data_IF_664568569210
#
_entry.id   IF_664568569210
#
_cell.length_a   1.000
_cell.length_b   1.000
_cell.length_c   1.000
_cell.angle_alpha   90.00
_cell.angle_beta   90.00
_cell.angle_gamma   90.00
#
_symmetry.space_group_name_H-M   'P 1'
#
loop_
_entity.id
_entity.type
_entity.pdbx_description
1 polymer ?
#
# COMPACT_ATOMS: atom_id res chain seq x y z
N UNK A 1 -24.75 28.99 -22.99
CA UNK A 1 -24.48 26.69 -23.31
C UNK A 1 -23.92 26.41 -22.28
N UNK A 2 -23.96 27.06 -21.21
CA UNK A 2 -23.18 27.09 -19.59
C UNK A 2 -23.66 26.10 -19.03
N UNK A 3 -24.81 25.48 -18.79
CA UNK A 3 -25.50 24.16 -18.02
C UNK A 3 -25.02 23.36 -18.63
N UNK A 4 -24.80 23.48 -20.20
CA UNK A 4 -24.25 22.10 -20.57
C UNK A 4 -22.82 21.54 -20.58
N UNK A 5 -22.33 22.54 -20.54
CA UNK A 5 -20.89 22.76 -19.69
C UNK A 5 -20.28 22.39 -18.47
N UNK A 6 -21.15 23.08 -17.85
CA UNK A 6 -21.31 22.68 -16.04
C UNK A 6 -21.81 20.80 -16.11
N UNK A 7 -22.75 20.53 -16.72
CA UNK A 7 -23.02 18.69 -16.85
C UNK A 7 -21.85 18.35 -16.92
N UNK A 8 -21.38 18.45 -18.36
CA UNK A 8 -20.26 17.79 -18.85
C UNK A 8 -19.17 17.72 -18.27
N UNK A 9 -18.75 18.74 -17.50
CA UNK A 9 -17.50 18.67 -16.44
C UNK A 9 -17.84 18.00 -15.11
N UNK A 10 -19.54 17.94 -14.42
CA UNK A 10 -20.00 17.29 -13.81
C UNK A 10 -19.43 15.60 -14.03
N UNK A 11 -20.10 15.39 -15.09
CA UNK A 11 -20.12 13.72 -15.73
C UNK A 11 -18.46 13.45 -15.74
N UNK A 12 -17.89 14.36 -16.33
CA UNK A 12 -16.06 13.88 -16.56
C UNK A 12 -15.73 13.66 -15.01
N UNK A 13 -15.72 14.67 -13.96
CA UNK A 13 -15.23 14.42 -12.76
C UNK A 13 -15.92 13.33 -11.83
N UNK A 14 -17.39 12.81 -12.21
CA UNK A 14 -18.07 11.75 -11.63
C UNK A 14 -17.14 10.72 -12.55
N UNK A 15 -17.15 10.38 -13.12
CA UNK A 15 -16.29 9.33 -14.13
C UNK A 15 -14.63 9.46 -13.46
N UNK A 16 -14.12 10.07 -13.17
CA UNK A 16 -12.30 9.74 -13.01
C UNK A 16 -12.44 9.87 -11.44
N UNK A 17 -13.55 10.62 -10.56
CA UNK A 17 -13.58 9.45 -9.52
C UNK A 17 -14.12 7.96 -8.94
N UNK A 18 -15.00 7.61 -9.75
CA UNK A 18 -15.10 6.24 -9.63
C UNK A 18 -14.07 5.39 -10.58
N UNK A 19 -13.31 5.59 -11.18
CA UNK A 19 -11.85 5.21 -11.72
C UNK A 19 -10.82 5.04 -10.86
N UNK A 20 -10.96 6.31 -10.01
CA UNK A 20 -10.01 6.51 -8.83
C UNK A 20 -9.78 5.68 -7.97
N UNK A 21 -11.24 5.22 -7.65
CA UNK A 21 -12.03 4.83 -6.65
C UNK A 21 -11.95 3.10 -6.79
N UNK A 22 -11.69 2.72 -7.92
CA UNK A 22 -11.65 1.75 -8.03
C UNK A 22 -10.26 0.87 -8.36
N UNK A 23 -9.50 1.94 -8.42
CA UNK A 23 -8.01 1.94 -8.55
C UNK A 23 -7.75 1.64 -7.22
N UNK A 24 -8.01 1.94 -6.09
CA UNK A 24 -7.70 1.88 -4.78
C UNK A 24 -6.56 1.14 -4.14
N UNK A 25 -5.41 1.12 -4.03
CA UNK A 25 -4.53 0.49 -3.42
C UNK A 25 -4.71 -0.32 -1.60
N UNK A 26 -3.94 -0.58 -1.79
CA UNK A 26 -4.11 -1.51 -0.09
C UNK A 26 -4.37 -0.51 0.90
N UNK A 27 -5.34 -0.63 1.54
CA UNK A 27 -5.43 0.39 2.97
C UNK A 27 -4.73 0.56 3.98
N UNK A 28 -4.08 1.54 4.35
CA UNK A 28 -3.35 2.26 5.19
C UNK A 28 -3.16 1.63 6.46
N UNK A 29 -2.83 0.86 7.11
CA UNK A 29 -2.96 0.49 8.32
C UNK A 29 -2.60 1.26 9.64
N UNK A 30 -3.48 1.75 10.03
CA UNK A 30 -3.60 3.58 11.03
C UNK A 30 -3.90 2.70 12.11
N UNK A 31 -3.00 1.60 13.47
CA UNK A 31 -2.81 0.84 14.25
C UNK A 31 -3.48 2.23 15.43
N UNK A 32 -5.06 1.64 16.43
CA UNK A 32 -5.38 2.33 17.30
C UNK A 32 -4.37 2.07 18.49
N UNK A 33 -4.13 2.94 19.36
CA UNK A 33 -3.63 2.94 20.84
C UNK A 33 -4.50 2.32 21.51
N UNK A 34 -4.56 1.45 22.44
CA UNK A 34 -5.49 0.39 23.22
C UNK A 34 -6.26 1.33 24.19
N UNK A 35 -6.56 2.21 24.56
CA UNK A 35 -6.62 3.04 25.87
C UNK A 35 -8.31 4.19 25.27
N UNK A 36 -9.14 3.77 23.92
CA UNK A 36 -10.00 4.64 23.81
C UNK A 36 -11.06 3.45 23.23
N UNK A 37 -12.14 3.27 23.99
CA UNK A 37 -12.86 2.42 23.64
C UNK A 37 -14.38 2.86 23.83
N UNK A 38 -15.13 4.39 23.14
CA UNK A 38 -16.05 4.66 22.65
C UNK A 38 -16.11 6.20 21.65
N UNK A 39 -16.43 5.78 20.66
CA UNK A 39 -17.10 7.22 19.56
C UNK A 39 -16.04 6.96 18.64
N UNK A 40 -15.84 8.28 17.88
CA UNK A 40 -15.59 8.60 16.21
C UNK A 40 -13.76 8.81 17.11
N UNK A 41 -13.04 8.30 15.64
CA UNK A 41 -11.78 7.47 15.89
C UNK A 41 -11.21 9.04 15.14
N UNK A 42 -10.82 10.26 16.08
CA UNK A 42 -9.68 11.14 15.06
C UNK A 42 -8.61 10.83 14.83
N UNK A 43 -8.08 10.56 13.69
CA UNK A 43 -6.56 10.56 13.58
C UNK A 43 -5.40 11.46 13.52
N UNK A 44 -4.81 11.95 14.25
CA UNK A 44 -3.75 12.98 14.00
C UNK A 44 -2.87 12.74 12.52
N UNK A 45 -2.40 13.80 11.87
CA UNK A 45 -1.53 14.02 10.58
C UNK A 45 -0.54 12.50 10.58
N UNK A 46 0.51 12.98 12.08
CA UNK A 46 1.23 12.09 12.58
C UNK A 46 1.16 10.76 12.65
N UNK A 47 -0.25 10.19 12.46
CA UNK A 47 -0.12 8.34 12.81
C UNK A 47 -0.44 8.00 11.01
N UNK A 48 -0.25 9.09 10.00
CA UNK A 48 0.12 8.62 8.77
C UNK A 48 1.22 8.32 8.17
N UNK A 49 2.00 9.59 8.88
CA UNK A 49 3.41 9.15 8.76
C UNK A 49 3.99 8.09 8.91
N UNK A 50 3.57 7.55 10.47
CA UNK A 50 4.07 6.29 11.06
C UNK A 50 3.70 5.08 10.20
N UNK A 51 2.37 5.33 10.40
CA UNK A 51 1.85 3.81 9.34
C UNK A 51 2.99 3.50 7.99
N UNK A 52 3.09 4.59 7.08
CA UNK A 52 3.77 4.61 5.81
C UNK A 52 5.35 3.88 6.71
N UNK A 53 6.13 4.39 7.14
CA UNK A 53 7.05 4.52 7.94
C UNK A 53 6.86 2.70 7.91
N UNK A 54 5.87 2.05 8.76
CA UNK A 54 5.64 0.85 9.09
C UNK A 54 5.65 -0.19 7.74
N UNK A 55 5.23 0.55 6.93
CA UNK A 55 4.86 -0.28 5.17
C UNK A 55 5.82 -0.20 4.76
N UNK A 56 6.92 1.05 4.45
CA UNK A 56 8.09 0.47 4.08
C UNK A 56 9.15 0.05 4.58
N UNK A 57 8.92 -0.22 6.10
CA UNK A 57 10.22 -1.56 6.45
C UNK A 57 9.35 -2.91 6.49
N UNK A 58 8.43 -3.00 6.24
CA UNK A 58 7.84 -4.07 6.17
C UNK A 58 8.37 -4.45 4.21
N UNK A 59 7.88 -3.64 3.64
CA UNK A 59 8.03 -4.05 2.05
C UNK A 59 9.49 -3.98 2.22
N UNK A 60 10.60 -3.72 2.53
CA UNK A 60 12.20 -3.47 3.24
C UNK A 60 12.72 -5.33 3.38
N UNK A 61 11.82 -5.46 4.63
CA UNK A 61 11.84 -6.73 4.69
C UNK A 61 11.52 -7.77 4.12
N UNK A 62 10.39 -7.71 3.07
CA UNK A 62 9.76 -8.41 2.60
C UNK A 62 11.45 -8.86 0.96
N UNK A 63 11.28 -7.70 0.64
CA UNK A 63 12.38 -7.65 -0.24
C UNK A 63 13.79 -8.73 -0.44
N UNK A 64 14.61 -8.03 1.09
CA UNK A 64 15.59 -8.69 1.66
C UNK A 64 15.50 -10.12 1.90
N UNK A 65 13.93 -10.81 2.41
CA UNK A 65 13.94 -12.04 2.20
C UNK A 65 13.68 -12.72 0.55
N UNK A 66 12.79 -12.12 0.15
CA UNK A 66 13.35 -12.88 -1.12
C UNK A 66 14.31 -12.79 -1.67
N UNK A 67 15.25 -11.76 -1.96
CA UNK A 67 16.36 -11.67 -2.44
C UNK A 67 17.84 -12.83 -1.41
N UNK A 68 17.22 -13.37 0.00
CA UNK A 68 18.23 -14.04 0.70
C UNK A 68 17.52 -15.34 0.08
N UNK A 69 16.11 -15.77 -0.11
CA UNK A 69 15.73 -17.33 -0.43
C UNK A 69 16.24 -17.38 -2.19
N UNK A 70 16.13 -16.23 -2.97
CA UNK A 70 16.91 -16.83 -3.96
C UNK A 70 18.55 -16.92 -4.12
N UNK A 71 19.24 -16.09 -3.33
CA UNK A 71 20.63 -16.43 -2.80
C UNK A 71 20.61 -17.89 -2.55
N UNK A 72 19.89 -18.21 -1.47
CA UNK A 72 19.86 -19.81 -1.26
C UNK A 72 19.73 -20.84 -2.25
N UNK A 73 18.69 -20.53 -3.07
CA UNK A 73 18.69 -21.64 -4.24
C UNK A 73 19.87 -21.86 -4.97
N UNK A 74 20.61 -20.52 -5.69
CA UNK A 74 21.25 -20.28 -6.04
C UNK A 74 22.71 -20.71 -5.59
N UNK A 75 22.96 -20.64 -4.70
CA UNK A 75 23.60 -21.31 -3.63
C UNK A 75 23.66 -23.21 -4.02
N UNK A 76 22.70 -23.61 -3.37
CA UNK A 76 22.37 -24.96 -3.71
C UNK A 76 22.65 -25.55 -5.30
N UNK A 77 22.27 -24.80 -5.87
CA UNK A 77 22.47 -25.48 -7.16
C UNK A 77 23.80 -25.38 -7.80
N UNK A 78 24.54 -24.49 -7.38
CA UNK A 78 25.97 -24.18 -7.35
C UNK A 78 26.32 -25.53 -6.41
N UNK A 79 25.77 -25.71 -5.45
CA UNK A 79 26.72 -26.99 -4.72
C UNK A 79 26.47 -28.30 -5.40
N UNK A 80 25.34 -28.03 -5.94
CA UNK A 80 24.91 -29.47 -6.37
C UNK A 80 25.64 -29.95 -7.67
N UNK A 81 26.26 -29.05 -8.40
CA UNK A 81 27.18 -29.12 -9.95
C UNK A 81 28.28 -29.29 -9.46
N UNK A 82 28.74 -29.16 -8.15
CA UNK A 82 30.11 -28.75 -7.98
C UNK A 82 30.39 -30.97 -7.61
N UNK A 83 29.12 -31.77 -6.75
CA UNK A 83 29.24 -33.26 -6.45
C UNK A 83 28.93 -33.93 -7.75
N UNK A 84 28.59 -33.61 -8.81
CA UNK A 84 28.32 -34.41 -10.12
C UNK A 84 29.45 -34.87 -10.14
#
# INVERSE_FOLDING_TARGET
NELLHHENSGLRDALTAKKQRNNAGKPLDLQREEEYYGGVTFWSPSKFERAREREAEKQHQEEQESLAKLNKKELQAAAKLLKD
#
